data_IF_039366438051
#
_entry.id   IF_039366438051
#
_cell.length_a   1.000
_cell.length_b   1.000
_cell.length_c   1.000
_cell.angle_alpha   90.00
_cell.angle_beta   90.00
_cell.angle_gamma   90.00
#
_symmetry.space_group_name_H-M   'P 1'
#
loop_
_entity.id
_entity.type
_entity.pdbx_description
1 polymer ?
#
# COMPACT_ATOMS: atom_id res chain seq x y z
N UNK A 1 59.73 49.37 -35.27
CA UNK A 1 59.03 50.74 -34.42
C UNK A 1 58.11 50.77 -35.58
N UNK A 2 56.84 50.57 -35.60
CA UNK A 2 55.83 50.00 -34.95
C UNK A 2 54.63 49.08 -35.27
N UNK A 3 54.66 48.20 -34.66
CA UNK A 3 53.68 47.33 -35.11
C UNK A 3 52.21 47.76 -34.73
N UNK A 4 51.19 47.79 -35.48
CA UNK A 4 49.65 48.01 -35.27
C UNK A 4 48.86 47.15 -36.15
N UNK A 5 48.39 46.01 -36.11
CA UNK A 5 47.33 45.36 -36.97
C UNK A 5 46.24 45.94 -36.68
N UNK A 6 45.68 45.86 -38.45
CA UNK A 6 44.39 46.55 -38.12
C UNK A 6 43.35 45.38 -38.13
N UNK A 7 42.18 45.12 -37.43
CA UNK A 7 40.79 44.58 -37.32
C UNK A 7 40.41 44.02 -38.51
N UNK A 8 40.05 43.02 -38.94
CA UNK A 8 39.39 42.48 -39.45
C UNK A 8 37.90 41.53 -38.56
N UNK A 9 37.08 42.33 -38.01
CA UNK A 9 35.73 41.58 -37.63
C UNK A 9 34.63 41.22 -39.01
N UNK A 10 34.64 40.29 -39.78
CA UNK A 10 33.78 39.90 -40.62
C UNK A 10 32.44 40.34 -39.98
N UNK A 11 31.45 41.16 -40.29
CA UNK A 11 30.20 41.68 -39.75
C UNK A 11 29.39 40.90 -41.16
N UNK A 12 29.30 39.77 -41.30
CA UNK A 12 27.74 39.16 -42.23
C UNK A 12 26.92 39.41 -41.35
N UNK A 13 26.65 40.70 -42.37
CA UNK A 13 24.85 41.22 -42.44
C UNK A 13 24.63 41.75 -43.50
N UNK A 14 24.29 40.98 -44.20
CA UNK A 14 23.81 41.30 -45.72
C UNK A 14 22.40 42.44 -45.52
N UNK A 15 22.38 43.28 -46.28
CA UNK A 15 21.06 43.56 -45.81
C UNK A 15 19.52 42.61 -46.31
N UNK A 16 18.89 42.07 -45.51
CA UNK A 16 17.95 41.18 -45.59
C UNK A 16 17.00 41.98 -46.26
N UNK A 17 17.07 42.39 -47.72
CA UNK A 17 15.37 42.59 -48.47
C UNK A 17 14.52 42.51 -48.27
N UNK A 18 13.33 43.27 -47.82
CA UNK A 18 11.92 43.33 -48.00
C UNK A 18 11.16 42.63 -47.69
N UNK A 19 10.91 40.99 -47.84
CA UNK A 19 9.59 40.08 -47.81
C UNK A 19 10.27 39.37 -46.37
N UNK A 20 11.23 39.54 -45.59
CA UNK A 20 11.66 38.20 -44.26
C UNK A 20 11.60 39.52 -43.21
N UNK A 21 11.75 40.86 -43.59
CA UNK A 21 11.63 41.44 -42.31
C UNK A 21 9.45 41.76 -42.19
N UNK A 22 9.23 41.94 -43.65
CA UNK A 22 7.82 41.99 -43.13
C UNK A 22 6.89 40.46 -42.58
N UNK A 23 7.82 39.48 -42.76
CA UNK A 23 7.25 38.11 -42.34
C UNK A 23 7.28 38.14 -40.49
N UNK A 24 8.37 38.26 -40.37
CA UNK A 24 9.16 38.77 -39.02
C UNK A 24 8.12 39.35 -37.81
N UNK A 25 8.22 40.92 -39.01
CA UNK A 25 6.90 42.36 -38.07
C UNK A 25 5.22 41.32 -37.98
N UNK A 26 4.91 40.74 -39.22
CA UNK A 26 3.53 40.13 -39.00
C UNK A 26 3.30 39.28 -37.94
N UNK A 27 5.02 38.34 -37.87
CA UNK A 27 4.34 37.24 -36.52
C UNK A 27 4.76 37.89 -35.36
N UNK A 28 5.34 38.88 -35.14
CA UNK A 28 5.16 39.62 -33.85
C UNK A 28 4.33 40.13 -33.47
N UNK A 29 3.14 40.78 -34.79
CA UNK A 29 1.92 41.33 -34.07
C UNK A 29 1.19 40.36 -34.03
N UNK A 30 1.29 39.30 -34.81
CA UNK A 30 -0.05 38.05 -34.25
C UNK A 30 0.24 37.53 -32.90
N UNK A 31 1.29 37.02 -32.51
CA UNK A 31 2.35 37.00 -31.26
C UNK A 31 1.46 37.43 -30.11
N UNK A 32 2.43 39.27 -30.14
CA UNK A 32 1.70 39.78 -29.38
C UNK A 32 -0.17 39.96 -29.04
N UNK A 33 -0.62 39.85 -30.52
CA UNK A 33 -2.66 40.53 -30.18
C UNK A 33 -2.22 38.89 -29.20
N UNK A 34 -2.37 37.75 -30.04
CA UNK A 34 -2.28 36.50 -28.89
C UNK A 34 -2.40 36.66 -27.32
N UNK A 35 -0.97 37.28 -27.04
CA UNK A 35 -0.78 37.87 -25.95
C UNK A 35 -1.40 38.52 -24.94
N UNK A 36 -2.20 39.30 -25.53
CA UNK A 36 -3.19 40.27 -25.40
C UNK A 36 -4.90 40.10 -24.99
N UNK A 37 -4.79 39.04 -26.11
CA UNK A 37 -5.86 38.29 -26.15
C UNK A 37 -6.07 37.38 -24.89
N UNK A 38 -5.21 36.59 -24.75
CA UNK A 38 -4.97 35.54 -23.68
C UNK A 38 -4.85 36.25 -22.13
N UNK A 39 -4.20 37.26 -21.95
CA UNK A 39 -4.22 38.00 -21.17
C UNK A 39 -6.05 38.76 -20.62
N UNK A 40 -6.54 39.79 -22.16
CA UNK A 40 -7.43 39.98 -21.85
C UNK A 40 -8.44 39.05 -20.97
N UNK A 41 -8.70 37.41 -21.49
CA UNK A 41 -9.58 36.60 -21.21
C UNK A 41 -9.13 36.30 -19.52
N UNK A 42 -8.30 35.89 -19.58
CA UNK A 42 -7.29 35.68 -18.19
C UNK A 42 -7.45 36.75 -16.96
N UNK A 43 -7.70 37.99 -17.33
CA UNK A 43 -8.11 38.72 -16.39
C UNK A 43 -9.98 38.77 -16.50
N UNK A 44 -10.68 38.41 -17.23
CA UNK A 44 -11.66 38.82 -17.49
C UNK A 44 -12.50 37.71 -16.78
N UNK A 45 -12.06 36.60 -16.47
CA UNK A 45 -11.99 34.85 -16.02
C UNK A 45 -11.76 35.19 -14.27
N UNK A 46 -10.92 35.83 -13.91
CA UNK A 46 -10.06 36.35 -12.71
C UNK A 46 -11.16 37.27 -12.18
N UNK A 47 -11.87 38.40 -13.22
CA UNK A 47 -12.89 39.34 -12.26
C UNK A 47 -13.41 38.93 -12.13
N UNK A 48 -14.61 38.25 -13.01
CA UNK A 48 -15.83 37.04 -12.87
C UNK A 48 -15.75 35.80 -11.97
N UNK A 49 -14.64 35.83 -11.60
CA UNK A 49 -14.33 34.52 -10.58
C UNK A 49 -14.37 35.37 -9.49
N UNK A 50 -13.42 36.07 -9.28
CA UNK A 50 -13.68 37.06 -7.84
C UNK A 50 -14.94 37.71 -7.45
N UNK A 51 -15.71 38.12 -8.28
CA UNK A 51 -16.94 38.27 -8.25
C UNK A 51 -17.90 37.37 -7.64
N UNK A 52 -18.17 36.10 -8.09
CA UNK A 52 -18.50 35.21 -8.02
C UNK A 52 -18.22 35.11 -6.73
N UNK A 53 -17.21 34.76 -6.15
CA UNK A 53 -16.10 34.37 -5.13
C UNK A 53 -16.92 35.37 -3.83
N UNK A 54 -16.80 36.65 -4.22
CA UNK A 54 -17.51 37.42 -3.09
C UNK A 54 -18.55 37.45 -2.88
N UNK A 55 -19.81 37.15 -3.76
CA UNK A 55 -21.11 36.43 -3.71
C UNK A 55 -21.31 35.25 -2.98
N UNK A 56 -20.88 34.01 -3.44
CA UNK A 56 -20.53 32.87 -2.82
C UNK A 56 -20.31 32.59 -1.14
N UNK A 57 -19.16 33.37 -0.96
CA UNK A 57 -18.72 33.43 0.48
C UNK A 57 -19.81 33.20 1.35
N UNK A 58 -20.45 35.19 1.30
CA UNK A 58 -21.60 34.78 2.36
C UNK A 58 -22.51 33.92 2.33
N UNK A 59 -22.91 33.18 0.72
CA UNK A 59 -23.88 32.52 0.58
C UNK A 59 -23.79 31.07 1.33
N UNK A 60 -22.29 30.92 1.41
CA UNK A 60 -22.12 29.62 1.70
C UNK A 60 -22.29 29.51 3.31
N UNK A 61 -21.27 30.75 4.18
CA UNK A 61 -21.53 30.99 5.27
C UNK A 61 -23.17 30.80 6.01
N UNK A 62 -24.09 31.35 4.92
CA UNK A 62 -25.69 31.30 5.78
C UNK A 62 -25.94 29.99 4.98
N UNK A 63 -25.69 29.14 4.19
CA UNK A 63 -26.08 27.88 3.92
C UNK A 63 -25.33 27.32 4.72
N UNK A 64 -24.25 27.14 5.37
CA UNK A 64 -23.24 26.49 6.14
C UNK A 64 -24.18 26.59 7.69
N UNK A 65 -24.31 27.51 7.92
CA UNK A 65 -25.18 28.06 9.62
C UNK A 65 -26.27 27.35 9.59
N UNK A 66 -27.24 26.90 8.34
CA UNK A 66 -28.43 26.68 8.07
C UNK A 66 -28.38 25.08 8.31
N UNK A 67 -27.85 24.51 7.24
CA UNK A 67 -27.27 23.34 7.40
C UNK A 67 -26.83 22.45 9.13
N UNK A 68 -26.01 23.49 9.02
CA UNK A 68 -25.83 23.16 10.86
C UNK A 68 -26.81 23.15 12.42
N UNK A 69 -27.50 23.94 11.85
CA UNK A 69 -29.01 23.99 12.57
C UNK A 69 -29.79 22.67 12.50
N UNK A 70 -30.02 22.73 11.26
CA UNK A 70 -30.93 21.63 10.93
C UNK A 70 -30.06 20.35 11.29
N UNK A 71 -28.90 19.68 11.15
CA UNK A 71 -28.29 18.73 11.17
C UNK A 71 -28.12 18.42 12.79
N UNK A 72 -28.05 19.35 13.64
CA UNK A 72 -28.08 19.22 15.33
C UNK A 72 -29.08 20.17 15.93
N UNK A 73 -29.90 20.80 15.96
CA UNK A 73 -30.86 21.46 16.58
C UNK A 73 -32.10 21.13 15.93
N UNK A 74 -32.43 20.13 15.10
CA UNK A 74 -33.52 19.43 15.27
C UNK A 74 -34.00 18.26 15.29
N UNK A 75 -34.93 17.06 15.52
CA UNK A 75 -35.46 16.08 15.22
C UNK A 75 -35.62 15.74 14.06
N UNK A 76 -36.61 16.06 13.12
CA UNK A 76 -36.48 16.38 11.83
C UNK A 76 -36.02 17.22 10.72
N UNK A 77 -34.77 17.28 10.24
CA UNK A 77 -33.81 18.40 9.47
C UNK A 77 -35.05 19.05 8.52
N UNK A 78 -36.31 18.18 7.59
CA UNK A 78 -37.25 18.74 6.64
C UNK A 78 -36.45 19.36 5.47
N UNK A 79 -35.41 18.25 5.28
CA UNK A 79 -34.13 18.21 3.82
C UNK A 79 -35.42 18.75 2.38
N UNK A 80 -35.98 18.41 2.46
CA UNK A 80 -37.13 18.47 1.05
C UNK A 80 -37.57 19.79 0.90
N UNK A 81 -38.36 20.02 1.53
CA UNK A 81 -39.02 21.13 1.67
C UNK A 81 -37.71 22.24 1.90
N UNK A 82 -36.67 22.24 2.41
CA UNK A 82 -35.94 23.35 2.67
C UNK A 82 -35.37 23.40 1.30
N UNK A 83 -34.51 22.02 0.49
CA UNK A 83 -34.11 21.99 -1.14
C UNK A 83 -35.14 22.90 -2.13
N UNK A 84 -36.37 22.56 -1.65
CA UNK A 84 -37.43 22.82 -2.59
C UNK A 84 -37.27 24.55 -2.76
N UNK A 85 -37.09 25.19 -1.64
CA UNK A 85 -36.85 26.75 -1.33
C UNK A 85 -35.90 27.10 -2.08
N UNK A 86 -34.64 26.49 -2.56
CA UNK A 86 -33.36 27.11 -2.39
C UNK A 86 -33.41 26.80 -3.88
N UNK A 87 -32.64 28.38 -4.73
CA UNK A 87 -32.18 28.04 -6.00
C UNK A 87 -31.17 27.42 -6.21
N UNK A 88 -30.77 27.19 -7.47
CA UNK A 88 -30.31 26.21 -8.52
C UNK A 88 -28.75 26.56 -8.08
N UNK A 89 -28.38 27.86 -7.49
CA UNK A 89 -26.81 28.49 -7.59
C UNK A 89 -26.82 28.20 -5.80
N UNK A 90 -27.75 27.92 -5.14
CA UNK A 90 -28.00 27.83 -3.45
C UNK A 90 -27.88 26.23 -3.71
N UNK A 91 -28.49 25.39 -4.15
CA UNK A 91 -27.89 23.94 -4.21
C UNK A 91 -26.99 23.51 -4.82
N UNK A 92 -26.59 24.05 -5.73
CA UNK A 92 -24.68 24.09 -6.09
C UNK A 92 -23.94 23.72 -4.66
N UNK A 93 -24.19 25.35 -4.50
CA UNK A 93 -23.04 25.55 -3.39
C UNK A 93 -23.69 24.67 -2.03
N UNK A 94 -24.27 24.28 -1.75
CA UNK A 94 -25.47 23.23 -0.43
C UNK A 94 -24.77 21.20 -1.02
N UNK A 95 -24.70 21.33 -2.03
CA UNK A 95 -23.69 20.14 -2.83
C UNK A 95 -22.19 19.89 -2.47
N UNK A 96 -21.68 21.20 -2.24
CA UNK A 96 -20.59 21.36 -2.36
C UNK A 96 -19.75 21.50 -0.32
N UNK A 97 -21.17 21.52 0.12
CA UNK A 97 -20.68 21.79 1.76
C UNK A 97 -20.77 20.34 2.14
N UNK A 98 -21.95 19.38 1.52
CA UNK A 98 -22.37 18.31 1.70
C UNK A 98 -21.11 17.26 1.28
N UNK A 99 -20.56 17.55 0.29
CA UNK A 99 -19.29 16.56 -0.26
C UNK A 99 -18.28 17.18 0.96
N UNK A 100 -17.84 17.98 1.35
CA UNK A 100 -16.54 18.50 2.38
C UNK A 100 -17.47 17.29 3.48
N UNK A 101 -18.60 17.80 4.24
CA UNK A 101 -18.77 17.00 5.38
C UNK A 101 -19.45 15.53 5.57
N UNK A 102 -19.86 15.16 4.21
CA UNK A 102 -19.63 13.61 4.02
C UNK A 102 -18.66 12.46 4.43
N UNK A 103 -17.89 13.76 3.83
CA UNK A 103 -15.77 13.30 3.72
C UNK A 103 -15.15 13.29 5.41
N UNK A 104 -15.89 14.49 6.09
CA UNK A 104 -15.44 14.15 7.81
C UNK A 104 -16.23 13.52 8.58
N UNK A 105 -17.62 13.64 8.26
CA UNK A 105 -18.57 13.04 9.57
C UNK A 105 -19.11 11.46 9.35
N UNK A 106 -19.29 11.16 10.03
CA UNK A 106 -20.03 9.53 10.20
C UNK A 106 -20.26 9.16 10.96
N UNK A 107 -21.32 7.85 11.27
CA UNK A 107 -22.32 7.45 11.63
C UNK A 107 -23.90 8.07 11.56
N UNK A 108 -24.53 8.84 12.38
CA UNK A 108 -25.72 8.98 12.57
C UNK A 108 -25.43 10.56 11.71
N UNK A 109 -24.58 11.15 12.31
CA UNK A 109 -24.04 12.50 10.90
C UNK A 109 -24.20 12.41 9.61
N UNK A 110 -23.65 11.31 9.15
CA UNK A 110 -23.50 10.85 7.98
C UNK A 110 -24.88 10.34 7.30
N UNK A 111 -25.47 9.40 8.01
CA UNK A 111 -27.11 9.09 8.05
C UNK A 111 -28.03 10.31 7.37
N UNK A 112 -28.09 11.41 8.26
CA UNK A 112 -28.65 12.40 8.25
C UNK A 112 -28.52 13.05 6.88
N UNK A 113 -27.28 13.74 6.83
CA UNK A 113 -26.49 14.14 5.79
C UNK A 113 -26.81 13.65 3.85
N UNK A 114 -26.89 12.20 4.16
CA UNK A 114 -27.13 11.29 3.38
C UNK A 114 -28.70 11.41 2.81
N UNK A 115 -29.75 11.86 3.68
CA UNK A 115 -30.63 12.60 3.46
C UNK A 115 -31.10 13.41 2.89
N UNK A 116 -30.20 14.57 3.12
CA UNK A 116 -29.62 15.79 2.11
C UNK A 116 -29.35 15.44 0.61
N UNK A 117 -28.36 14.67 0.62
CA UNK A 117 -28.16 14.38 -0.78
C UNK A 117 -29.75 13.26 -1.48
N UNK A 118 -30.05 12.80 -0.97
CA UNK A 118 -31.54 12.40 -1.36
C UNK A 118 -32.49 13.57 -1.93
N UNK A 119 -32.58 14.70 -1.19
CA UNK A 119 -33.34 15.84 -1.13
C UNK A 119 -32.71 16.70 -2.40
N UNK A 120 -31.55 16.64 -2.53
CA UNK A 120 -30.75 17.46 -3.88
C UNK A 120 -30.56 16.43 -5.03
N UNK A 121 -31.46 15.16 -4.97
CA UNK A 121 -31.71 13.97 -6.33
C UNK A 121 -30.09 13.60 -6.78
N UNK A 122 -28.99 13.53 -5.74
CA UNK A 122 -27.81 13.50 -6.25
C UNK A 122 -27.62 11.61 -6.64
N UNK A 123 -28.29 11.05 -5.59
CA UNK A 123 -28.36 9.48 -5.73
C UNK A 123 -28.83 9.36 -7.32
N UNK A 124 -30.06 9.80 -8.04
CA UNK A 124 -30.50 9.51 -9.02
C UNK A 124 -30.06 9.89 -10.13
N UNK A 125 -29.62 11.26 -10.20
CA UNK A 125 -28.27 12.13 -11.41
C UNK A 125 -27.41 10.85 -11.37
N UNK A 126 -26.70 10.47 -10.34
CA UNK A 126 -25.53 9.41 -9.97
C UNK A 126 -25.39 8.80 -11.26
N UNK A 127 -27.06 7.26 -10.70
CA UNK A 127 -27.45 6.17 -10.96
C UNK A 127 -27.28 6.62 -13.58
N UNK A 128 -27.56 7.98 -13.25
CA UNK A 128 -28.12 8.04 -14.28
C UNK A 128 -26.51 8.57 -15.06
N UNK A 129 -25.42 8.94 -14.43
CA UNK A 129 -24.19 9.52 -15.12
C UNK A 129 -23.31 8.18 -14.88
N UNK A 130 -23.56 7.10 -14.11
CA UNK A 130 -23.46 5.42 -14.49
C UNK A 130 -23.87 4.77 -16.18
N UNK A 131 -25.07 4.90 -16.11
CA UNK A 131 -25.68 4.76 -17.37
C UNK A 131 -25.29 5.26 -18.35
N UNK A 132 -25.03 6.17 -18.62
CA UNK A 132 -24.99 7.52 -19.66
C UNK A 132 -23.69 7.77 -20.25
N UNK A 133 -23.58 8.32 -18.97
CA UNK A 133 -21.97 9.29 -18.40
C UNK A 133 -20.58 8.99 -19.16
N UNK A 134 -19.51 9.52 -19.53
CA UNK A 134 -18.20 9.05 -19.70
C UNK A 134 -17.22 8.62 -18.66
N UNK A 135 -16.30 8.01 -18.73
CA UNK A 135 -15.20 8.09 -17.43
C UNK A 135 -15.65 8.94 -16.37
N UNK A 136 -15.03 9.78 -16.37
CA UNK A 136 -15.12 10.78 -15.41
C UNK A 136 -16.65 11.22 -14.92
N UNK A 137 -17.51 11.00 -15.04
CA UNK A 137 -18.84 11.19 -15.02
C UNK A 137 -19.00 10.16 -13.94
N UNK A 138 -18.68 8.91 -14.68
CA UNK A 138 -18.92 7.65 -13.85
C UNK A 138 -18.51 7.61 -12.72
N UNK A 139 -16.77 7.54 -12.91
CA UNK A 139 -15.95 8.07 -11.27
C UNK A 139 -16.90 8.88 -10.09
N UNK A 140 -17.30 9.90 -11.00
CA UNK A 140 -17.71 11.37 -10.12
C UNK A 140 -18.61 10.89 -9.33
N UNK A 141 -19.90 9.59 -10.05
CA UNK A 141 -20.99 9.38 -9.67
C UNK A 141 -21.04 8.13 -8.72
N UNK A 142 -19.92 7.44 -8.60
CA UNK A 142 -19.42 5.92 -7.41
C UNK A 142 -19.14 6.89 -6.26
N UNK A 143 -18.08 8.36 -6.67
CA UNK A 143 -17.38 8.97 -5.73
C UNK A 143 -19.10 9.46 -4.73
N UNK A 144 -19.85 9.67 -5.44
CA UNK A 144 -20.94 10.30 -4.39
C UNK A 144 -21.89 9.40 -3.96
N UNK A 145 -22.17 8.12 -4.77
CA UNK A 145 -22.70 7.21 -4.09
C UNK A 145 -21.90 5.92 -2.85
N UNK A 146 -20.70 6.37 -2.82
CA UNK A 146 -20.11 5.94 -1.45
C UNK A 146 -20.26 6.76 -0.76
N UNK A 147 -20.25 8.20 -1.08
CA UNK A 147 -20.50 9.23 0.35
C UNK A 147 -21.96 9.16 0.55
N UNK A 148 -22.75 8.91 0.28
CA UNK A 148 -24.22 8.68 0.68
C UNK A 148 -24.54 7.53 1.19
N UNK A 149 -23.52 6.47 0.94
CA UNK A 149 -23.60 5.19 1.50
C UNK A 149 -24.70 3.99 0.85
N UNK A 150 -25.24 4.96 -0.52
CA UNK A 150 -26.12 3.99 -1.41
C UNK A 150 -26.08 3.58 -2.51
N UNK A 151 -26.31 2.51 -2.57
CA UNK A 151 -25.54 1.04 -3.47
C UNK A 151 -26.38 1.39 -4.57
N UNK A 152 -25.89 1.36 -5.96
CA UNK A 152 -26.81 1.30 -7.26
C UNK A 152 -26.94 -0.37 -7.21
N UNK A 153 -27.89 -1.00 -7.97
CA UNK A 153 -27.88 -2.17 -8.11
C UNK A 153 -27.20 -2.50 -9.32
N UNK A 154 -26.62 -4.44 -8.65
CA UNK A 154 -25.61 -4.83 -9.04
C UNK A 154 -25.69 -5.00 -10.50
N UNK A 155 -26.70 -5.04 -11.59
CA UNK A 155 -26.90 -5.06 -12.83
C UNK A 155 -26.29 -3.99 -13.33
N UNK A 156 -26.37 -2.85 -13.22
CA UNK A 156 -26.06 -1.44 -13.14
C UNK A 156 -24.70 -1.74 -13.29
N UNK A 157 -23.88 -1.84 -12.12
CA UNK A 157 -22.51 -2.18 -11.86
C UNK A 157 -22.19 -2.48 -13.03
N UNK A 158 -22.40 -4.25 -13.58
CA UNK A 158 -21.62 -4.91 -14.22
C UNK A 158 -21.95 -4.42 -15.55
N UNK A 159 -22.76 -3.28 -15.80
CA UNK A 159 -23.12 -3.15 -17.07
C UNK A 159 -22.01 -2.08 -17.42
N UNK A 160 -22.02 -0.80 -16.78
CA UNK A 160 -21.24 0.09 -17.03
C UNK A 160 -19.97 0.32 -16.01
N UNK A 161 -19.61 -0.25 -15.21
CA UNK A 161 -18.21 -0.08 -14.48
C UNK A 161 -17.36 -0.95 -14.62
N UNK A 162 -17.25 -1.38 -15.43
CA UNK A 162 -15.65 -2.66 -15.76
C UNK A 162 -14.82 -2.50 -17.34
N UNK A 163 -15.23 -1.39 -17.42
CA UNK A 163 -14.31 -0.58 -18.43
C UNK A 163 -12.66 -1.18 -17.74
N UNK A 164 -12.50 -0.15 -17.11
CA UNK A 164 -11.45 -0.21 -15.94
C UNK A 164 -10.90 -0.98 -14.25
N UNK A 165 -9.70 -1.52 -14.52
CA UNK A 165 -9.36 -1.76 -13.17
C UNK A 165 -9.52 -0.42 -11.89
N UNK A 166 -9.99 0.76 -12.12
CA UNK A 166 -10.32 1.41 -11.79
C UNK A 166 -11.44 1.64 -11.06
N UNK A 167 -12.33 1.92 -12.42
CA UNK A 167 -13.93 1.89 -12.16
C UNK A 167 -14.46 0.68 -11.54
N UNK A 168 -13.64 -0.43 -11.52
CA UNK A 168 -14.21 -1.82 -10.33
C UNK A 168 -14.07 -2.16 -9.47
N UNK A 169 -12.62 -1.39 -8.80
CA UNK A 169 -12.39 -0.65 -7.52
C UNK A 169 -13.52 0.23 -6.89
N UNK A 170 -13.69 1.67 -7.64
CA UNK A 170 -14.75 2.07 -7.28
C UNK A 170 -15.97 1.83 -7.34
N UNK A 171 -16.78 0.98 -7.83
CA UNK A 171 -18.00 0.25 -7.95
C UNK A 171 -18.21 -0.60 -6.71
N UNK A 172 -17.09 -1.44 -6.45
CA UNK A 172 -16.81 -1.95 -5.42
C UNK A 172 -16.75 -1.75 -4.00
N UNK A 173 -16.24 -0.22 -4.38
CA UNK A 173 -16.28 0.76 -3.14
C UNK A 173 -17.56 1.11 -2.72
N UNK A 174 -18.34 1.28 -3.66
CA UNK A 174 -19.83 1.67 -3.33
C UNK A 174 -20.79 1.31 -2.66
N UNK A 175 -20.12 -0.74 -3.02
CA UNK A 175 -20.75 -1.55 -2.28
C UNK A 175 -20.56 -1.88 -0.70
N UNK A 176 -19.35 -1.58 -0.80
CA UNK A 176 -18.45 -1.81 0.86
C UNK A 176 -19.35 -0.07 1.72
N UNK A 177 -19.11 1.21 1.24
CA UNK A 177 -19.16 1.73 1.55
C UNK A 177 -20.99 1.70 2.32
N UNK A 178 -22.13 1.13 1.12
CA UNK A 178 -23.43 1.09 1.87
C UNK A 178 -23.79 0.22 2.69
N UNK A 179 -22.72 -0.99 3.25
CA UNK A 179 -22.72 -2.16 3.38
C UNK A 179 -23.98 -3.02 2.77
N UNK A 180 -23.66 -3.11 1.63
CA UNK A 180 -24.73 -4.27 0.71
C UNK A 180 -24.07 -5.65 1.05
N UNK A 181 -25.53 -6.53 1.28
CA UNK A 181 -25.13 -7.59 1.46
C UNK A 181 -24.64 -8.84 0.75
N UNK A 182 -24.94 -8.43 -0.44
CA UNK A 182 -23.86 -9.30 -1.53
C UNK A 182 -22.40 -8.63 -1.71
N UNK A 183 -22.09 -7.18 -0.71
CA UNK A 183 -20.67 -6.70 -1.01
C UNK A 183 -19.73 -7.71 -1.31
N UNK A 184 -19.15 -8.51 -0.37
CA UNK A 184 -18.22 -9.67 -0.56
C UNK A 184 -18.32 -10.09 -1.70
N UNK A 185 -19.09 -10.87 -2.24
CA UNK A 185 -19.49 -11.62 -3.79
C UNK A 185 -19.11 -11.12 -4.67
N UNK A 186 -20.48 -9.60 -4.88
CA UNK A 186 -20.26 -8.90 -5.77
C UNK A 186 -19.37 -8.12 -6.09
N UNK A 187 -18.66 -7.39 -5.26
CA UNK A 187 -17.34 -6.46 -4.88
C UNK A 187 -16.19 -7.62 -5.34
N UNK A 188 -15.84 -8.64 -4.71
CA UNK A 188 -14.52 -9.83 -5.69
C UNK A 188 -15.07 -9.81 -7.23
N UNK A 189 -16.53 -10.34 -7.54
CA UNK A 189 -16.60 -10.41 -9.03
C UNK A 189 -15.97 -9.37 -9.55
N UNK A 190 -16.64 -8.12 -9.11
CA UNK A 190 -15.74 -7.06 -10.25
C UNK A 190 -14.69 -6.64 -10.26
N UNK A 191 -13.76 -6.65 -9.16
CA UNK A 191 -12.44 -6.46 -9.26
C UNK A 191 -11.57 -7.58 -9.71
N UNK A 192 -12.14 -8.80 -9.74
CA UNK A 192 -11.03 -10.15 -10.32
C UNK A 192 -11.91 -10.64 -11.40
N UNK A 193 -12.64 -9.63 -12.05
CA UNK A 193 -13.13 -9.92 -12.88
C UNK A 193 -12.45 -10.56 -14.48
N UNK A 194 -12.48 -11.18 -15.39
CA UNK A 194 -11.90 -11.69 -16.58
C UNK A 194 -10.84 -11.32 -17.10
N UNK A 195 -9.47 -12.40 -17.29
CA UNK A 195 -8.19 -10.94 -17.25
C UNK A 195 -7.95 -10.23 -15.87
N UNK A 196 -7.91 -10.13 -14.72
CA UNK A 196 -8.02 -9.28 -14.18
C UNK A 196 -6.33 -8.37 -13.93
N UNK A 197 -6.26 -7.19 -14.41
CA UNK A 197 -4.88 -6.09 -14.37
C UNK A 197 -4.69 -6.08 -12.83
N UNK A 198 -3.20 -5.84 -12.51
CA UNK A 198 -2.70 -5.70 -11.42
C UNK A 198 -3.71 -4.20 -10.67
N UNK A 199 -4.03 -3.98 -9.51
CA UNK A 199 -4.77 -2.92 -8.92
C UNK A 199 -3.52 -1.76 -8.66
N UNK A 200 -4.18 -0.44 -8.85
CA UNK A 200 -3.75 0.65 -7.75
C UNK A 200 -3.79 0.32 -6.25
N UNK A 201 -3.05 1.32 -5.70
CA UNK A 201 -2.99 0.90 -4.19
C UNK A 201 -4.23 0.98 -3.71
N UNK A 202 -5.23 1.56 -4.05
CA UNK A 202 -6.58 2.04 -4.10
C UNK A 202 -7.60 0.96 -3.94
N UNK A 203 -7.55 0.12 -5.16
CA UNK A 203 -8.16 -1.11 -5.95
C UNK A 203 -7.88 -2.27 -4.41
N UNK A 204 -6.36 -2.39 -4.03
CA UNK A 204 -5.93 -3.06 -3.33
C UNK A 204 -6.38 -3.14 -1.86
N UNK A 205 -6.66 -1.95 -1.20
CA UNK A 205 -7.29 -1.39 -0.47
C UNK A 205 -8.71 -1.98 -0.30
N UNK A 206 -9.25 -1.99 -1.16
CA UNK A 206 -10.85 -2.00 -1.76
C UNK A 206 -11.19 -2.95 -1.86
N UNK A 207 -10.44 -4.18 -2.24
CA UNK A 207 -10.12 -5.41 -2.44
C UNK A 207 -10.10 -6.07 -0.83
N UNK A 208 -9.32 -5.72 0.06
CA UNK A 208 -9.32 -6.13 1.54
C UNK A 208 -10.38 -5.47 2.04
N UNK A 209 -10.81 -4.69 1.84
CA UNK A 209 -11.99 -4.28 2.77
C UNK A 209 -13.77 -5.14 2.13
N UNK A 210 -13.40 -5.49 1.13
CA UNK A 210 -14.81 -5.96 0.33
C UNK A 210 -14.43 -7.48 0.80
N UNK A 211 -13.39 -8.39 1.47
CA UNK A 211 -12.98 -9.36 1.79
C UNK A 211 -13.32 -9.78 3.26
N UNK A 212 -12.83 -8.44 3.96
CA UNK A 212 -12.27 -8.56 5.30
C UNK A 212 -13.39 -8.92 6.27
N UNK A 213 -14.84 -8.25 5.82
CA UNK A 213 -16.09 -9.36 6.84
C UNK A 213 -16.28 -10.17 6.30
N UNK A 214 -16.83 -11.21 4.75
CA UNK A 214 -16.03 -12.07 4.23
C UNK A 214 -15.76 -12.90 3.13
N UNK A 215 -14.35 -13.55 3.63
CA UNK A 215 -13.39 -13.59 2.72
C UNK A 215 -13.87 -14.46 2.01
N UNK A 216 -14.47 -15.21 1.98
CA UNK A 216 -14.82 -16.82 1.36
C UNK A 216 -14.88 -16.79 -0.39
N UNK A 217 -15.52 -15.58 -1.06
CA UNK A 217 -15.65 -15.28 -2.46
C UNK A 217 -14.16 -15.04 -2.78
N UNK A 218 -13.67 -14.35 -1.88
CA UNK A 218 -12.05 -14.10 -2.43
C UNK A 218 -11.58 -15.03 -2.62
N UNK A 219 -11.31 -15.79 -1.37
CA UNK A 219 -10.16 -17.26 -1.36
C UNK A 219 -11.03 -18.60 -2.51
N UNK A 220 -12.23 -18.57 -2.64
CA UNK A 220 -12.35 -19.51 -3.75
C UNK A 220 -12.12 -19.12 -5.38
N UNK A 221 -12.09 -17.46 -5.60
CA UNK A 221 -11.94 -16.94 -6.86
C UNK A 221 -10.28 -17.46 -7.02
N UNK A 222 -9.91 -16.53 -6.04
CA UNK A 222 -7.83 -16.79 -5.72
C UNK A 222 -7.56 -18.40 -6.13
N UNK A 223 -8.24 -19.43 -5.46
CA UNK A 223 -8.20 -21.10 -5.98
C UNK A 223 -8.11 -20.77 -6.92
N UNK A 224 -9.30 -20.56 -7.79
CA UNK A 224 -9.58 -20.91 -9.00
C UNK A 224 -8.23 -20.25 -9.73
N UNK A 225 -8.01 -18.95 -9.94
CA UNK A 225 -7.53 -18.69 -10.93
C UNK A 225 -6.17 -17.78 -10.81
N UNK A 226 -5.93 -18.21 -9.65
CA UNK A 226 -4.56 -17.47 -9.54
C UNK A 226 -3.04 -17.40 -9.90
N UNK A 227 -2.79 -18.58 -10.67
CA UNK A 227 -2.09 -19.43 -11.27
C UNK A 227 -2.09 -18.49 -12.59
N UNK A 228 -3.09 -18.16 -13.66
CA UNK A 228 -2.97 -17.74 -14.27
C UNK A 228 -2.85 -16.28 -14.44
N UNK A 229 -3.08 -15.31 -13.43
CA UNK A 229 -2.37 -13.88 -13.01
C UNK A 229 -1.71 -13.70 -13.43
N UNK A 230 -1.32 -12.17 -13.67
CA UNK A 230 0.24 -11.52 -13.67
C UNK A 230 0.43 -11.20 -12.56
N UNK A 231 2.08 -12.06 -12.37
CA UNK A 231 2.63 -11.93 -11.07
C UNK A 231 2.89 -10.66 -10.01
N UNK A 232 2.62 -9.75 -10.82
CA UNK A 232 1.91 -8.30 -10.09
C UNK A 232 0.75 -8.46 -9.21
N UNK A 233 -0.43 -9.05 -10.16
CA UNK A 233 -1.51 -9.20 -9.00
C UNK A 233 -1.21 -10.39 -8.18
N UNK A 234 -1.07 -11.58 -8.51
CA UNK A 234 -0.79 -12.61 -7.68
C UNK A 234 0.13 -11.73 -6.24
N UNK A 235 1.12 -10.67 -6.39
CA UNK A 235 1.75 -10.10 -5.29
C UNK A 235 0.72 -9.38 -4.33
N UNK A 236 -0.29 -9.14 -5.37
CA UNK A 236 -1.47 -7.85 -4.47
C UNK A 236 -2.70 -8.94 -3.60
N UNK A 237 -2.77 -9.97 -4.43
CA UNK A 237 -3.68 -11.10 -3.48
C UNK A 237 -2.86 -11.80 -2.87
N UNK A 238 -2.03 -12.12 -2.45
CA UNK A 238 -1.16 -12.84 -1.42
C UNK A 238 -0.96 -11.77 -0.32
N UNK A 239 -0.99 -10.44 -0.64
CA UNK A 239 -0.88 -8.99 0.11
C UNK A 239 -2.24 -9.08 1.22
N UNK A 240 -3.51 -9.41 0.28
CA UNK A 240 -4.67 -9.01 1.28
C UNK A 240 -4.52 -10.28 2.02
N UNK A 241 -4.27 -11.41 1.66
CA UNK A 241 -4.47 -12.79 2.03
C UNK A 241 -3.53 -12.37 3.43
N UNK A 242 -2.24 -11.75 3.62
CA UNK A 242 -1.53 -11.56 4.85
C UNK A 242 -2.40 -10.43 5.60
N UNK A 243 -3.17 -9.89 5.49
CA UNK A 243 -4.24 -9.27 6.00
C UNK A 243 -5.43 -9.87 6.41
N UNK A 244 -5.96 -10.49 5.83
CA UNK A 244 -7.37 -11.33 5.84
C UNK A 244 -7.05 -12.36 7.18
N UNK A 245 -6.36 -12.11 8.36
CA UNK A 245 -6.01 -12.99 9.69
C UNK A 245 -7.06 -13.42 10.12
N UNK A 246 -8.38 -12.84 10.07
CA UNK A 246 -9.53 -13.37 10.96
C UNK A 246 -10.18 -14.87 9.59
N UNK A 247 -9.64 -15.49 9.30
CA UNK A 247 -10.55 -16.53 8.32
C UNK A 247 -10.75 -17.52 9.24
N UNK A 248 -11.26 -17.52 9.69
CA UNK A 248 -12.18 -18.69 10.94
C UNK A 248 -12.90 -19.69 9.90
N UNK A 249 -12.35 -20.86 9.50
CA UNK A 249 -12.55 -21.79 8.19
C UNK A 249 -11.76 -22.59 7.36
N UNK A 250 -12.57 -23.10 6.66
CA UNK A 250 -12.07 -24.73 5.41
C UNK A 250 -11.69 -23.34 4.69
N UNK A 251 -11.07 -22.39 4.84
CA UNK A 251 -10.86 -21.76 3.38
C UNK A 251 -9.12 -21.95 2.92
N UNK A 252 -9.42 -22.64 1.63
CA UNK A 252 -8.34 -23.40 0.68
C UNK A 252 -6.89 -22.38 0.63
N UNK A 253 -5.97 -22.46 1.15
CA UNK A 253 -4.94 -22.31 1.19
C UNK A 253 -3.59 -23.23 0.84
N UNK A 254 -4.44 -24.14 0.27
CA UNK A 254 -3.13 -24.53 -0.80
C UNK A 254 -2.72 -24.08 -2.01
N UNK A 255 -3.34 -23.23 -2.32
CA UNK A 255 -2.50 -21.98 -3.53
C UNK A 255 -1.66 -21.44 -3.09
N UNK A 256 -1.89 -20.67 -2.05
CA UNK A 256 -0.80 -20.11 -1.26
C UNK A 256 0.38 -20.36 -1.28
N UNK A 257 0.28 -21.95 -0.26
CA UNK A 257 1.70 -23.06 -0.54
C UNK A 257 1.91 -23.27 -1.97
N UNK A 258 1.24 -23.57 -2.84
CA UNK A 258 1.75 -23.40 -4.48
C UNK A 258 2.54 -22.46 -5.08
N UNK A 259 2.21 -21.72 -4.49
CA UNK A 259 2.74 -20.07 -4.97
C UNK A 259 4.68 -19.80 -4.60
N UNK A 260 4.94 -20.77 -3.40
CA UNK A 260 6.09 -21.16 -3.34
C UNK A 260 7.14 -21.59 -4.00
N UNK A 261 6.22 -22.10 -5.45
CA UNK A 261 7.01 -22.88 -6.08
C UNK A 261 6.88 -22.01 -6.84
N UNK A 262 6.47 -20.65 -7.65
CA UNK A 262 6.47 -19.92 -8.25
C UNK A 262 7.92 -19.51 -9.12
N UNK A 263 7.73 -19.20 -10.28
CA UNK A 263 9.41 -18.97 -10.73
C UNK A 263 9.56 -17.21 -10.40
N UNK A 264 8.42 -16.75 -10.20
CA UNK A 264 9.33 -15.22 -9.53
C UNK A 264 9.37 -15.37 -8.07
N UNK A 265 10.48 -14.52 -7.82
CA UNK A 265 10.99 -14.70 -6.80
C UNK A 265 10.12 -13.69 -5.86
N UNK A 266 9.95 -12.64 -6.47
CA UNK A 266 9.06 -11.58 -5.82
C UNK A 266 6.91 -12.53 -4.94
N UNK A 267 6.84 -13.34 -6.37
CA UNK A 267 5.70 -14.37 -5.78
C UNK A 267 5.73 -14.78 -4.32
N UNK A 268 7.32 -15.61 -4.50
CA UNK A 268 7.58 -16.67 -3.42
C UNK A 268 7.79 -16.02 -2.01
N UNK A 269 8.18 -14.57 -2.17
CA UNK A 269 8.36 -13.85 -0.91
C UNK A 269 7.18 -13.23 -0.62
N UNK A 270 6.52 -12.76 -1.07
CA UNK A 270 5.27 -12.40 -0.86
C UNK A 270 4.23 -13.88 -0.12
N UNK A 271 3.91 -15.18 -0.63
CA UNK A 271 3.74 -16.26 0.33
C UNK A 271 3.63 -16.65 1.39
N UNK A 272 6.01 -16.53 1.49
CA UNK A 272 5.57 -16.63 2.47
C UNK A 272 4.97 -15.50 3.75
N UNK A 273 5.57 -14.31 2.90
CA UNK A 273 5.06 -13.40 4.19
C UNK A 273 3.14 -13.34 4.42
N UNK A 274 2.48 -14.29 3.69
CA UNK A 274 1.08 -14.16 3.70
C UNK A 274 1.19 -15.75 4.75
N UNK A 275 1.91 -16.87 4.65
CA UNK A 275 1.70 -18.05 4.93
C UNK A 275 2.31 -17.65 6.79
N UNK A 276 2.85 -16.73 6.93
CA UNK A 276 3.26 -16.11 8.52
C UNK A 276 2.45 -15.85 9.29
N UNK A 277 0.88 -15.29 8.22
CA UNK A 277 -0.54 -14.71 9.00
C UNK A 277 -1.18 -16.17 9.92
N UNK A 278 -0.55 -17.28 9.20
CA UNK A 278 -1.71 -18.36 9.01
C UNK A 278 -0.86 -19.74 10.03
N UNK A 279 -0.06 -19.40 10.34
CA UNK A 279 1.28 -20.24 11.15
C UNK A 279 0.37 -21.07 12.12
N UNK A 280 -0.77 -20.60 12.46
CA UNK A 280 -1.80 -21.37 13.68
C UNK A 280 -2.12 -22.67 13.01
N UNK A 281 -2.22 -22.67 11.68
CA UNK A 281 -3.39 -23.95 11.27
C UNK A 281 -2.24 -25.11 10.90
N UNK A 282 -2.89 -26.13 11.27
CA UNK A 282 -1.64 -27.25 11.07
C UNK A 282 -1.54 -27.91 9.85
N UNK A 283 -2.65 -27.73 8.85
CA UNK A 283 -2.19 -28.37 7.13
C UNK A 283 -1.54 -26.90 6.84
N UNK A 284 -1.42 -25.91 6.89
CA UNK A 284 -0.90 -25.28 6.24
C UNK A 284 0.76 -25.51 6.58
N UNK A 285 1.34 -25.70 7.99
CA UNK A 285 2.19 -26.27 8.68
C UNK A 285 2.55 -27.29 7.67
N UNK A 286 1.65 -28.36 7.80
CA UNK A 286 2.27 -29.58 7.41
C UNK A 286 2.50 -30.03 5.59
N UNK A 287 1.92 -28.96 5.14
CA UNK A 287 1.88 -28.87 3.51
C UNK A 287 3.29 -27.87 2.73
N UNK A 288 4.08 -27.34 3.72
CA UNK A 288 5.16 -26.58 3.79
C UNK A 288 6.37 -27.13 3.78
N UNK A 289 7.34 -27.55 2.82
CA UNK A 289 8.15 -27.78 2.49
C UNK A 289 9.83 -27.10 3.99
N UNK A 290 10.31 -27.14 4.65
CA UNK A 290 10.94 -25.97 5.34
C UNK A 290 12.23 -27.11 4.94
N UNK A 291 12.69 -28.07 4.27
CA UNK A 291 14.01 -28.86 4.25
C UNK A 291 13.95 -27.87 2.61
N UNK A 292 13.26 -27.03 1.64
CA UNK A 292 13.30 -26.86 0.89
C UNK A 292 14.24 -25.34 0.66
N UNK A 293 13.96 -24.99 2.18
CA UNK A 293 14.61 -23.22 2.62
C UNK A 293 15.87 -23.39 2.18
N UNK A 294 16.68 -24.37 2.45
CA UNK A 294 18.85 -23.78 1.77
C UNK A 294 18.48 -23.85 0.37
N UNK A 295 17.88 -24.85 -0.26
CA UNK A 295 17.81 -24.56 -1.60
C UNK A 295 16.93 -23.02 -2.74
N UNK A 296 16.18 -22.45 -1.96
CA UNK A 296 15.57 -20.88 -2.56
C UNK A 296 17.03 -20.42 -3.02
N UNK A 297 17.17 -19.50 -4.10
CA UNK A 297 18.17 -18.63 -5.01
C UNK A 297 18.17 -17.65 -4.38
N UNK A 298 16.87 -16.92 -4.18
CA UNK A 298 16.83 -15.49 -4.04
C UNK A 298 17.39 -15.50 -2.40
N UNK A 299 18.29 -14.48 -1.71
CA UNK A 299 18.58 -14.78 -0.54
C UNK A 299 17.63 -13.68 0.42
N UNK A 300 16.25 -13.05 -0.46
CA UNK A 300 15.29 -12.22 0.06
C UNK A 300 14.25 -12.90 0.30
N UNK A 301 14.40 -14.17 -0.39
CA UNK A 301 13.11 -15.10 -0.18
C UNK A 301 13.49 -16.34 1.42
N UNK A 302 14.56 -16.53 1.24
CA UNK A 302 15.15 -17.31 2.52
C UNK A 302 15.08 -16.18 3.80
N UNK A 303 14.92 -14.61 3.59
CA UNK A 303 14.70 -13.72 4.68
C UNK A 303 13.36 -13.83 5.12
N UNK A 304 12.44 -13.57 3.48
CA UNK A 304 10.74 -13.65 3.72
C UNK A 304 10.27 -14.83 4.95
N UNK A 305 11.16 -16.07 4.23
CA UNK A 305 10.75 -17.49 4.94
C UNK A 305 11.38 -17.27 6.62
N UNK A 306 12.55 -17.24 6.87
CA UNK A 306 12.97 -16.99 8.01
C UNK A 306 11.63 -16.25 8.85
N UNK A 307 11.67 -15.54 8.63
CA UNK A 307 10.60 -14.13 9.43
C UNK A 307 9.17 -15.02 9.69
N UNK A 308 8.46 -15.47 8.36
CA UNK A 308 7.30 -16.09 8.89
C UNK A 308 8.09 -17.46 9.72
N UNK A 309 8.60 -18.31 9.19
CA UNK A 309 8.92 -19.03 10.75
C UNK A 309 8.96 -18.85 11.90
N UNK A 310 9.27 -17.52 12.19
CA UNK A 310 9.80 -16.62 13.18
C UNK A 310 8.06 -16.41 14.21
N UNK A 311 7.28 -16.00 12.79
CA UNK A 311 6.20 -15.64 13.62
C UNK A 311 5.10 -17.27 13.67
N UNK A 312 5.51 -18.60 13.37
CA UNK A 312 4.79 -19.64 13.73
C UNK A 312 5.62 -19.72 14.96
N UNK A 313 6.65 -19.51 15.30
CA UNK A 313 7.40 -19.58 16.38
C UNK A 313 7.70 -21.04 17.61
N UNK A 314 6.77 -22.63 16.85
CA UNK A 314 7.09 -23.62 17.06
C UNK A 314 8.80 -23.96 17.27
N UNK A 315 9.06 -24.84 17.85
CA UNK A 315 10.07 -25.73 18.00
C UNK A 315 10.87 -26.23 16.42
N UNK A 316 9.87 -26.74 15.32
CA UNK A 316 10.16 -27.34 14.40
C UNK A 316 10.71 -26.30 13.14
N UNK A 317 9.95 -24.96 13.49
CA UNK A 317 9.94 -23.48 12.75
C UNK A 317 11.42 -22.84 12.88
N UNK A 318 11.39 -22.89 14.51
CA UNK A 318 12.29 -22.64 14.91
C UNK A 318 14.31 -23.30 14.83
N UNK A 319 14.09 -24.81 14.56
CA UNK A 319 15.29 -25.32 14.33
C UNK A 319 15.47 -25.29 12.68
N UNK A 320 14.28 -25.29 11.69
CA UNK A 320 14.72 -24.65 10.62
C UNK A 320 15.15 -23.74 10.26
N UNK A 321 14.71 -22.34 10.95
CA UNK A 321 15.75 -21.33 10.81
C UNK A 321 16.99 -21.12 11.20
N UNK A 322 17.33 -22.01 12.38
CA UNK A 322 18.33 -22.22 12.45
C UNK A 322 19.42 -23.50 11.78
N UNK A 323 19.46 -24.37 11.65
CA UNK A 323 19.52 -24.81 10.14
C UNK A 323 20.07 -24.40 9.24
N UNK A 324 19.33 -24.08 8.81
CA UNK A 324 19.35 -22.85 7.12
C UNK A 324 19.66 -21.67 7.41
N UNK A 325 19.81 -21.16 8.30
CA UNK A 325 20.77 -20.12 8.78
C UNK A 325 22.27 -20.15 8.85
N UNK A 326 22.91 -21.09 9.70
CA UNK A 326 24.03 -21.46 9.49
C UNK A 326 24.68 -21.99 8.01
N UNK A 327 23.77 -22.46 7.41
CA UNK A 327 24.01 -22.67 6.01
C UNK A 327 23.83 -22.18 4.82
N UNK A 328 23.42 -20.80 4.83
CA UNK A 328 22.75 -19.64 4.07
C UNK A 328 24.27 -19.27 3.96
N UNK A 329 24.36 -18.82 2.40
CA UNK A 329 25.60 -18.71 1.39
C UNK A 329 25.55 -16.43 2.13
N UNK A 330 24.18 -16.17 2.33
CA UNK A 330 24.30 -14.73 1.77
C UNK A 330 24.15 -14.18 3.21
N UNK A 331 25.03 -13.28 3.52
CA UNK A 331 25.51 -12.69 4.87
C UNK A 331 24.42 -11.91 5.23
N UNK A 332 23.54 -11.06 4.67
CA UNK A 332 22.23 -10.40 5.13
C UNK A 332 21.11 -11.52 5.44
N UNK A 333 21.33 -12.91 4.88
CA UNK A 333 19.93 -14.05 5.29
C UNK A 333 20.46 -14.44 5.95
N UNK A 334 21.72 -14.80 7.28
CA UNK A 334 22.16 -15.21 8.22
C UNK A 334 21.14 -14.19 8.86
N UNK A 335 21.87 -12.64 9.02
CA UNK A 335 21.64 -11.55 10.02
C UNK A 335 20.16 -11.35 10.19
N UNK A 336 19.08 -11.78 9.15
CA UNK A 336 17.59 -11.79 9.47
C UNK A 336 17.27 -13.41 9.83
N UNK A 337 17.84 -14.42 9.58
CA UNK A 337 17.66 -15.87 10.34
C UNK A 337 17.91 -15.48 12.02
N UNK A 338 19.38 -15.00 12.45
CA UNK A 338 19.21 -14.62 13.52
C UNK A 338 19.05 -13.79 14.62
N UNK A 339 18.36 -12.56 13.86
CA UNK A 339 17.57 -11.43 13.99
C UNK A 339 16.42 -12.03 14.43
N UNK A 340 15.66 -13.24 13.96
CA UNK A 340 14.20 -13.20 14.49
C UNK A 340 14.64 -14.56 15.15
N UNK A 341 15.52 -15.47 15.54
CA UNK A 341 15.91 -15.96 16.65
C UNK A 341 16.09 -15.69 17.85
N UNK A 342 16.57 -13.75 17.82
CA UNK A 342 16.64 -13.03 18.82
C UNK A 342 15.23 -12.90 19.26
N UNK A 343 14.47 -12.33 18.55
CA UNK A 343 13.41 -11.78 18.75
C UNK A 343 12.38 -13.17 19.32
N UNK A 344 13.14 -14.36 19.20
CA UNK A 344 12.13 -15.37 19.87
C UNK A 344 12.63 -15.76 21.16
N UNK A 345 14.36 -15.61 21.33
CA UNK A 345 14.94 -16.54 22.59
C UNK A 345 15.39 -15.03 23.44
N UNK A 346 15.31 -13.76 23.20
CA UNK A 346 15.83 -12.73 23.83
C UNK A 346 17.05 -12.52 23.19
N UNK A 347 17.75 -11.03 23.29
CA UNK A 347 18.79 -10.87 23.24
C UNK A 347 19.91 -11.16 24.08
N UNK A 348 20.04 -12.50 25.20
CA UNK A 348 20.62 -12.58 25.85
C UNK A 348 20.75 -13.92 25.66
N UNK A 349 19.89 -14.48 24.55
CA UNK A 349 20.40 -16.27 24.27
C UNK A 349 21.51 -15.94 23.72
N UNK A 350 22.41 -17.33 23.93
CA UNK A 350 23.53 -17.72 22.79
C UNK A 350 22.88 -18.50 21.71
N UNK A 351 23.58 -18.68 20.65
CA UNK A 351 23.40 -19.29 19.81
C UNK A 351 23.75 -21.10 20.04
N UNK A 352 22.66 -21.79 19.67
CA UNK A 352 22.16 -23.15 19.99
C UNK A 352 23.82 -23.85 19.76
N UNK A 353 24.50 -25.16 20.51
CA UNK A 353 25.93 -25.24 20.39
C UNK A 353 25.60 -26.28 18.44
N UNK A 354 26.98 -26.07 18.05
CA UNK A 354 26.50 -27.04 16.77
C UNK A 354 26.87 -28.29 17.10
N UNK A 355 25.42 -29.26 16.41
CA UNK A 355 26.14 -30.54 17.06
C UNK A 355 26.79 -30.85 16.30
N UNK A 356 27.96 -31.23 16.54
CA UNK A 356 29.35 -31.41 16.29
C UNK A 356 28.51 -33.57 15.63
N UNK A 357 29.37 -34.12 14.64
CA UNK A 357 28.99 -35.21 14.14
C UNK A 357 29.57 -35.73 15.29
N UNK A 358 28.59 -37.05 16.34
CA UNK A 358 28.94 -37.83 16.64
C UNK A 358 30.36 -38.73 16.23
N UNK A 359 31.61 -38.68 16.49
CA UNK A 359 32.56 -39.52 16.15
C UNK A 359 31.92 -40.58 16.52
N UNK A 360 31.60 -41.81 16.30
CA UNK A 360 31.04 -43.11 16.09
C UNK A 360 32.22 -43.31 15.28
N UNK A 361 32.61 -44.63 15.87
CA UNK A 361 34.00 -45.41 15.42
C UNK A 361 35.06 -45.70 16.32
N UNK A 362 35.22 -46.76 17.30
CA UNK A 362 36.31 -47.24 17.82
C UNK A 362 37.72 -47.47 17.03
N UNK A 363 38.70 -46.73 17.27
CA UNK A 363 39.82 -47.12 16.90
C UNK A 363 41.26 -47.13 17.94
N UNK A 364 41.06 -47.99 18.88
CA UNK A 364 42.08 -48.27 19.81
C UNK A 364 43.32 -48.45 18.90
N UNK A 365 44.37 -47.46 19.09
CA UNK A 365 46.33 -48.01 19.09
C UNK A 365 46.67 -46.86 20.05
N UNK A 366 47.45 -47.67 20.99
CA UNK A 366 48.76 -47.78 21.55
C UNK A 366 49.55 -46.16 21.90
N UNK A 367 49.78 -46.26 23.08
CA UNK A 367 50.46 -45.26 24.10
C UNK A 367 52.08 -45.65 23.31
N UNK A 368 52.88 -44.60 23.09
CA UNK A 368 54.53 -44.71 23.65
C UNK A 368 54.79 -43.26 24.25
N UNK A 369 54.76 -43.17 25.38
CA UNK A 369 55.56 -41.92 25.78
C UNK A 369 56.89 -41.75 25.76
N UNK A 370 57.43 -39.84 25.45
CA UNK A 370 58.60 -39.88 25.81
C UNK A 370 58.79 -38.49 26.02
N UNK A 371 59.03 -38.07 27.04
CA UNK A 371 58.98 -36.18 27.05
C UNK A 371 59.78 -35.42 26.52
N UNK A 372 59.86 -34.05 26.52
CA UNK A 372 60.33 -32.63 26.20
C UNK A 372 59.77 -31.82 26.75
N UNK A 373 60.44 -31.53 27.68
CA UNK A 373 59.94 -30.12 28.84
C UNK A 373 60.20 -28.97 27.58
N UNK A 374 59.12 -27.30 28.31
CA UNK A 374 58.84 -26.72 27.35
C UNK A 374 59.75 -25.52 27.44
N UNK A 375 59.90 -25.02 25.70
CA UNK A 375 59.78 -23.58 25.26
C UNK A 375 59.80 -23.41 23.99
N UNK A 376 59.60 -21.72 23.83
CA UNK A 376 58.76 -21.45 22.70
C UNK A 376 57.49 -21.04 22.44
N UNK A 377 56.96 -20.21 23.13
CA UNK A 377 55.73 -19.26 22.60
C UNK A 377 55.75 -19.48 21.12
N UNK A 378 55.09 -20.22 20.73
CA UNK A 378 54.43 -20.72 18.99
C UNK A 378 53.66 -19.26 18.82
N UNK A 379 53.47 -18.73 17.85
CA UNK A 379 52.92 -17.48 17.37
C UNK A 379 51.43 -18.03 18.33
N UNK A 380 50.36 -17.32 18.62
CA UNK A 380 49.20 -17.63 19.10
C UNK A 380 48.29 -18.19 17.79
N UNK A 381 47.98 -19.22 17.93
CA UNK A 381 47.22 -19.84 17.14
C UNK A 381 46.03 -18.70 16.11
N UNK A 382 45.97 -18.26 14.85
CA UNK A 382 45.09 -17.35 14.51
C UNK A 382 43.83 -17.56 15.10
N UNK A 383 43.56 -16.56 16.00
CA UNK A 383 41.57 -16.61 16.73
C UNK A 383 40.92 -17.41 15.71
N UNK A 384 39.85 -18.17 16.37
CA UNK A 384 39.02 -19.48 15.35
C UNK A 384 38.40 -18.55 14.41
N UNK A 385 38.23 -18.14 13.07
CA UNK A 385 37.27 -17.51 12.46
C UNK A 385 35.89 -17.68 12.73
N UNK A 386 35.45 -16.86 13.78
CA UNK A 386 34.12 -17.04 13.91
C UNK A 386 33.11 -17.33 13.02
N UNK A 387 32.25 -18.30 13.23
CA UNK A 387 31.32 -18.89 12.28
C UNK A 387 30.77 -18.12 11.73
N UNK A 388 30.56 -17.47 10.14
CA UNK A 388 29.82 -16.67 9.98
C UNK A 388 28.22 -16.23 10.29
N UNK A 389 27.95 -17.58 10.69
CA UNK A 389 26.44 -17.18 11.42
C UNK A 389 26.46 -16.66 13.12
N UNK A 390 27.53 -17.20 13.49
CA UNK A 390 27.66 -16.26 15.04
C UNK A 390 27.98 -14.92 14.96
N UNK A 391 28.97 -14.47 13.91
CA UNK A 391 28.84 -12.75 13.57
C UNK A 391 27.73 -12.48 13.08
N UNK A 392 26.79 -12.81 12.68
CA UNK A 392 25.89 -12.15 12.34
C UNK A 392 24.83 -12.34 13.53
N UNK A 393 25.02 -13.23 14.80
CA UNK A 393 24.06 -13.76 15.95
C UNK A 393 24.49 -12.25 16.84
N UNK A 394 25.77 -12.07 16.56
CA UNK A 394 26.58 -11.37 17.92
C UNK A 394 25.74 -9.85 17.10
N UNK A 395 26.24 -9.40 16.18
CA UNK A 395 25.08 -8.60 15.43
C UNK A 395 23.52 -8.53 15.76
N UNK A 396 23.30 -8.64 15.26
CA UNK A 396 21.38 -9.05 15.97
C UNK A 396 21.30 -8.84 17.17
N UNK A 397 22.12 -9.14 18.02
CA UNK A 397 21.84 -8.75 19.40
C UNK A 397 22.41 -7.85 19.82
N UNK A 398 23.27 -7.27 19.16
CA UNK A 398 23.76 -5.94 20.20
C UNK A 398 22.61 -4.83 19.45
N UNK A 399 21.94 -5.14 18.11
CA UNK A 399 20.75 -4.25 17.28
C UNK A 399 19.84 -4.09 18.36
N UNK A 400 19.20 -5.80 18.80
CA UNK A 400 18.10 -5.90 19.58
C UNK A 400 18.27 -5.29 20.92
N UNK A 401 19.46 -4.57 21.68
CA UNK A 401 19.34 -4.41 22.77
C UNK A 401 19.58 -3.03 22.95
N UNK A 402 20.02 -2.32 21.16
CA UNK A 402 19.92 -0.79 20.59
C UNK A 402 18.44 -0.34 20.46
N UNK A 403 17.69 -1.18 20.22
CA UNK A 403 16.45 -1.19 19.67
C UNK A 403 15.45 -0.72 20.93
N UNK A 404 15.56 -1.64 21.73
CA UNK A 404 15.03 -1.61 23.37
C UNK A 404 15.37 -0.90 24.56
N UNK A 405 16.54 0.19 23.90
CA UNK A 405 17.19 0.95 24.64
C UNK A 405 16.56 2.16 24.33
N UNK A 406 16.63 2.32 22.85
CA UNK A 406 16.01 3.76 22.08
C UNK A 406 14.48 3.52 22.51
N UNK A 407 13.69 2.74 22.71
CA UNK A 407 12.36 2.65 23.00
C UNK A 407 11.98 3.07 24.93
N UNK A 408 13.19 2.50 25.47
CA UNK A 408 12.53 3.00 26.81
C UNK A 408 12.74 4.13 27.29
N UNK A 409 14.25 4.70 26.56
CA UNK A 409 14.62 6.24 26.63
C UNK A 409 13.23 6.87 25.60
N UNK A 410 12.66 6.47 24.70
CA UNK A 410 11.79 7.58 24.06
C UNK A 410 10.18 7.61 25.28
N UNK A 411 9.92 6.52 25.79
CA UNK A 411 8.79 6.27 26.29
C UNK A 411 8.84 6.66 28.02
N UNK A 412 10.33 7.38 28.48
CA UNK A 412 11.06 7.63 29.77
C UNK A 412 10.58 9.15 29.62
N UNK A 413 11.29 9.66 28.41
CA UNK A 413 10.31 11.22 27.86
C UNK A 413 9.17 11.23 27.80
N UNK A 414 8.61 10.45 26.83
CA UNK A 414 7.28 11.02 27.16
C UNK A 414 6.52 10.88 28.47
N UNK A 415 6.54 10.37 29.21
CA UNK A 415 6.51 10.26 31.03
C UNK A 415 7.18 11.53 31.43
N UNK A 416 8.05 11.61 31.20
CA UNK A 416 8.66 13.00 31.94
C UNK A 416 7.55 14.42 31.18
N UNK A 417 7.62 13.94 30.09
CA UNK A 417 6.70 15.70 29.71
C UNK A 417 5.32 15.03 29.82
N UNK A 418 4.32 14.13 30.16
CA UNK A 418 3.52 14.12 30.87
C UNK A 418 3.29 14.68 32.32
N UNK A 419 4.70 13.92 33.17
CA UNK A 419 4.77 14.68 35.00
C UNK A 419 5.06 16.25 34.57
N UNK A 420 5.54 17.03 33.46
CA UNK A 420 5.86 18.74 33.49
C UNK A 420 4.26 18.93 33.15
N UNK A 421 3.49 18.89 32.76
CA UNK A 421 2.52 19.12 32.07
C UNK A 421 0.96 18.62 32.89
N UNK A 422 0.92 17.50 33.95
CA UNK A 422 0.35 17.95 34.83
C UNK A 422 0.91 18.89 36.07
#
# INVERSE_FOLDING_TARGET
MLFAAPTTASSVYGPLAGSQSRVLAFGVVVLGSLLVAAAVVTIGYSVVAARRSRRREPMRAALRSELLDRLYGRDDPAWDAWVAGLSATEQAVLESLLDVYLRELDGRDAESLAGLGRALGIGERSRRHIADGDYWDRIHALVWLALLRDAPDRDLLRAHCTETARERAAAAKVLYAAGADDCAATGVDLLLRDDPDSFSVFGVDTLYRVAEGDPSPFFERAAADFAAWPPALQRQALLVVRHLTTVIGDADLSWVVAALSSSEPSVRGAAWRALGAYGWNPRVRDAVDLGAIPDEPAPAVRADAYRALGVWGDATALAAIDAAGRADPAPRSRVAAAATLIAQRGPDATPAPRESPRPGGEATYASTATGAEPSATGPEPPAPDAAPFDVAWIWAAEHARFDRLARDISRDRERLYDEVRG
#
